data_IF_139819175859
#
_entry.id   IF_139819175859
#
_cell.length_a   1.000
_cell.length_b   1.000
_cell.length_c   1.000
_cell.angle_alpha   90.00
_cell.angle_beta   90.00
_cell.angle_gamma   90.00
#
_symmetry.space_group_name_H-M   'P 1'
#
loop_
_entity.id
_entity.type
_entity.pdbx_description
1 polymer ?
#
# COMPACT_ATOMS: atom_id res chain seq x y z
N UNK A 1 3.00 -2.94 9.02
CA UNK A 1 3.85 -3.90 8.73
C UNK A 1 3.86 -5.13 9.24
N UNK A 2 4.38 -4.79 10.22
CA UNK A 2 4.68 -6.23 10.83
C UNK A 2 3.51 -7.38 11.21
N UNK A 3 2.50 -6.88 10.95
CA UNK A 3 1.34 -7.39 12.28
C UNK A 3 0.78 -7.96 10.41
N UNK A 4 0.45 -7.31 9.32
CA UNK A 4 0.73 -7.76 8.44
C UNK A 4 1.28 -9.02 7.50
N UNK A 5 2.55 -8.81 8.28
CA UNK A 5 3.60 -10.32 7.40
C UNK A 5 3.24 -11.39 8.14
N UNK A 6 3.20 -11.19 9.87
CA UNK A 6 2.66 -12.67 10.32
C UNK A 6 1.43 -12.52 10.31
N UNK A 7 0.44 -12.05 9.89
CA UNK A 7 -0.76 -12.77 9.41
C UNK A 7 -0.72 -13.99 8.26
N UNK A 8 0.02 -12.91 7.26
CA UNK A 8 0.47 -13.74 5.92
C UNK A 8 1.22 -15.14 6.26
N UNK A 9 1.92 -15.14 7.11
CA UNK A 9 2.74 -16.12 7.42
C UNK A 9 1.89 -17.36 8.16
N UNK A 10 1.10 -16.46 9.47
CA UNK A 10 0.26 -17.55 10.25
C UNK A 10 -1.02 -17.89 9.52
N UNK A 11 -1.39 -17.72 8.05
CA UNK A 11 -2.43 -17.87 7.25
C UNK A 11 -2.74 -18.92 6.33
N UNK A 12 -0.76 -19.59 6.48
CA UNK A 12 -0.88 -20.80 5.50
C UNK A 12 -1.45 -21.66 6.02
N UNK A 13 -2.73 -22.16 5.35
CA UNK A 13 -3.08 -23.77 6.02
C UNK A 13 -1.84 -24.62 6.01
N UNK A 14 -1.95 -25.31 7.40
CA UNK A 14 -1.33 -26.26 7.78
C UNK A 14 -1.09 -27.55 6.66
N UNK A 15 -2.12 -27.84 6.18
CA UNK A 15 -2.31 -28.74 5.07
C UNK A 15 -1.05 -28.62 3.56
N UNK A 16 -1.33 -27.00 3.66
CA UNK A 16 0.02 -26.93 2.46
C UNK A 16 1.53 -27.33 2.91
N UNK A 17 1.34 -27.15 3.68
CA UNK A 17 3.28 -27.35 4.59
C UNK A 17 3.27 -29.11 4.80
N UNK A 18 2.16 -29.51 5.32
CA UNK A 18 2.27 -31.28 5.27
C UNK A 18 2.29 -31.91 3.95
N UNK A 19 1.65 -30.89 3.13
CA UNK A 19 1.91 -31.87 1.82
C UNK A 19 2.86 -31.72 0.90
N UNK A 20 3.66 -30.25 1.45
CA UNK A 20 4.70 -30.21 1.03
C UNK A 20 6.10 -31.01 1.56
N UNK A 21 6.18 -31.23 3.17
CA UNK A 21 6.61 -32.43 3.45
C UNK A 21 6.23 -33.65 3.15
N UNK A 22 5.06 -34.18 3.15
CA UNK A 22 5.25 -35.86 2.43
C UNK A 22 5.74 -35.41 0.90
N UNK A 23 5.90 -34.46 0.11
CA UNK A 23 6.61 -34.26 -1.27
C UNK A 23 8.29 -34.43 -0.72
N UNK A 24 8.81 -34.14 0.21
CA UNK A 24 10.34 -34.71 0.67
C UNK A 24 11.08 -33.15 0.45
N UNK A 25 9.96 -32.06 0.59
CA UNK A 25 10.60 -30.65 0.63
C UNK A 25 12.06 -30.32 1.88
N UNK A 26 12.88 -29.93 2.11
CA UNK A 26 13.66 -29.50 2.85
C UNK A 26 12.65 -28.32 3.59
N UNK A 27 13.37 -27.70 4.70
CA UNK A 27 12.83 -26.01 5.45
C UNK A 27 13.06 -25.09 4.64
N UNK A 28 13.79 -25.14 3.66
CA UNK A 28 14.36 -23.65 3.28
C UNK A 28 13.41 -23.89 1.86
N UNK A 29 12.95 -25.05 1.17
CA UNK A 29 12.15 -24.85 -0.18
C UNK A 29 10.84 -24.25 0.64
N UNK A 30 10.12 -24.95 1.57
CA UNK A 30 8.99 -24.80 2.25
C UNK A 30 8.99 -23.36 1.98
N UNK A 31 9.61 -22.84 3.18
CA UNK A 31 9.42 -21.17 3.35
C UNK A 31 9.72 -20.55 1.80
N UNK A 32 10.60 -20.46 0.99
CA UNK A 32 10.46 -20.25 -0.44
C UNK A 32 9.28 -20.31 -1.52
N UNK A 33 8.87 -21.22 -1.71
CA UNK A 33 7.85 -22.14 -2.81
C UNK A 33 6.79 -22.01 -2.02
N UNK A 34 6.46 -22.08 -0.36
CA UNK A 34 4.94 -22.47 -0.24
C UNK A 34 5.04 -21.48 0.66
N UNK A 35 5.40 -20.58 2.09
CA UNK A 35 5.00 -19.67 2.88
C UNK A 35 5.37 -18.51 2.11
N UNK A 36 6.74 -18.00 1.30
CA UNK A 36 6.89 -16.85 0.61
C UNK A 36 5.34 -16.46 -0.16
N UNK A 37 5.39 -17.48 -1.21
CA UNK A 37 3.93 -16.45 -2.21
C UNK A 37 3.18 -16.98 -2.01
N UNK A 38 2.48 -17.73 0.37
CA UNK A 38 1.17 -17.11 0.42
C UNK A 38 1.28 -16.37 1.00
N UNK A 39 2.31 -15.47 1.33
CA UNK A 39 2.27 -14.33 2.52
C UNK A 39 2.36 -13.04 1.96
N UNK A 40 2.99 -13.07 0.57
CA UNK A 40 2.61 -12.17 -0.02
C UNK A 40 1.75 -11.04 -0.40
N UNK A 41 0.76 -11.76 -1.03
CA UNK A 41 -1.02 -11.06 -0.70
C UNK A 41 -1.30 -10.27 0.34
N UNK A 42 -0.79 -10.67 1.73
CA UNK A 42 -1.16 -10.41 2.94
C UNK A 42 0.04 -9.42 2.82
N UNK A 43 1.12 -9.28 2.78
CA UNK A 43 2.60 -7.76 3.48
C UNK A 43 2.13 -7.05 2.34
N UNK A 44 1.38 -7.37 0.96
CA UNK A 44 0.95 -6.03 0.02
C UNK A 44 -0.05 -5.29 0.12
N UNK A 45 -1.36 -6.40 0.95
CA UNK A 45 -2.41 -5.78 1.10
C UNK A 45 -1.77 -4.44 2.42
N UNK A 46 -0.75 -4.64 3.88
CA UNK A 46 -0.51 -4.38 4.27
C UNK A 46 0.32 -2.75 4.13
N UNK A 47 1.03 -3.59 2.78
CA UNK A 47 1.94 -2.17 1.62
C UNK A 47 0.92 -1.09 1.34
N UNK A 48 -0.27 -1.72 0.72
CA UNK A 48 -1.02 -0.45 0.38
C UNK A 48 -2.27 0.31 1.54
N UNK A 49 -2.25 -0.05 2.80
CA UNK A 49 -2.82 0.68 4.06
C UNK A 49 -1.36 1.45 4.53
N UNK A 50 -0.41 1.01 4.08
CA UNK A 50 0.52 1.93 5.17
C UNK A 50 1.07 3.04 3.86
N UNK A 51 0.71 3.22 2.91
CA UNK A 51 0.48 4.26 1.57
C UNK A 51 -0.64 4.82 1.88
N UNK A 52 -1.83 4.43 2.01
CA UNK A 52 -3.04 5.65 2.16
C UNK A 52 -2.76 5.94 3.47
N UNK A 53 -1.94 5.60 4.67
CA UNK A 53 -1.60 6.52 5.90
C UNK A 53 -0.51 7.65 5.73
N UNK A 54 0.26 7.05 4.96
CA UNK A 54 1.67 8.05 4.33
C UNK A 54 1.16 9.09 3.39
N UNK A 55 -0.02 9.01 2.53
CA UNK A 55 -0.21 9.95 1.76
C UNK A 55 -0.87 11.02 2.62
N UNK A 56 -1.92 10.56 3.76
CA UNK A 56 -2.05 11.95 4.68
C UNK A 56 -1.44 12.31 5.56
N UNK A 57 0.02 11.91 5.80
CA UNK A 57 0.90 12.25 6.63
C UNK A 57 1.81 13.43 5.57
N UNK A 58 1.80 13.02 4.50
CA UNK A 58 2.66 13.55 3.33
C UNK A 58 2.14 15.33 3.06
N UNK A 59 1.00 15.24 2.96
CA UNK A 59 0.06 15.92 2.92
C UNK A 59 -0.05 17.35 4.10
N UNK A 60 -0.16 16.73 4.98
CA UNK A 60 -0.54 17.51 6.28
C UNK A 60 1.20 17.70 6.87
N UNK A 61 2.38 16.98 6.15
CA UNK A 61 3.61 17.45 6.55
C UNK A 61 3.54 19.25 5.82
N UNK A 62 3.32 18.78 4.34
CA UNK A 62 3.29 19.51 3.00
C UNK A 62 2.41 21.17 3.67
N UNK A 63 1.57 21.27 4.15
CA UNK A 63 0.55 21.99 5.14
C UNK A 63 1.18 22.94 5.86
N UNK A 64 2.13 22.41 6.98
CA UNK A 64 2.59 22.86 8.25
C UNK A 64 3.71 23.39 7.58
N UNK A 65 4.99 22.72 7.00
CA UNK A 65 6.25 22.86 7.20
C UNK A 65 6.95 23.25 5.48
N UNK A 66 5.97 22.59 4.81
CA UNK A 66 6.44 23.11 3.19
C UNK A 66 6.52 24.25 2.89
N UNK A 67 7.46 24.49 2.06
CA UNK A 67 7.87 26.22 1.42
C UNK A 67 7.79 25.62 0.35
N UNK A 68 7.61 24.38 -0.76
CA UNK A 68 6.72 23.77 -2.10
C UNK A 68 6.39 23.06 -1.72
N UNK A 69 5.54 22.91 -2.92
CA UNK A 69 4.37 21.48 -3.32
C UNK A 69 3.05 22.30 -3.11
N UNK A 70 1.66 21.35 -2.91
CA UNK A 70 0.26 21.88 -3.84
C UNK A 70 -0.36 22.67 -2.44
N UNK A 71 0.00 21.93 -1.07
CA UNK A 71 -0.22 21.97 0.33
C UNK A 71 0.14 23.60 0.83
N UNK A 72 1.52 23.72 -0.06
CA UNK A 72 2.17 25.04 0.61
C UNK A 72 1.27 26.08 -0.76
N UNK A 73 1.01 26.14 -2.15
CA UNK A 73 0.22 26.81 -2.54
C UNK A 73 -1.35 27.19 -1.96
N UNK A 74 -1.36 26.07 -1.76
CA UNK A 74 -2.98 26.51 -1.08
C UNK A 74 -3.19 26.94 0.10
N UNK A 75 -2.10 27.06 1.06
CA UNK A 75 -2.02 27.78 2.25
C UNK A 75 -1.65 29.46 1.66
N UNK A 76 -0.95 29.51 0.81
CA UNK A 76 -0.59 30.82 0.13
C UNK A 76 -1.55 31.77 -0.47
N UNK A 77 -2.62 30.71 -0.86
CA UNK A 77 -4.07 31.03 -1.94
C UNK A 77 -5.16 31.31 -0.70
N UNK A 78 -5.04 30.65 0.52
CA UNK A 78 -5.95 30.93 2.06
C UNK A 78 -5.67 32.42 2.33
N UNK A 79 -4.13 33.13 1.94
CA UNK A 79 -3.61 34.03 3.07
C UNK A 79 -4.32 35.33 2.11
N UNK A 80 -4.17 34.91 1.03
CA UNK A 80 -4.58 36.00 -0.26
C UNK A 80 -6.52 35.82 -0.31
N UNK A 81 -6.61 35.40 0.29
CA UNK A 81 -8.07 35.06 -0.10
C UNK A 81 -8.97 34.50 -1.00
N UNK A 82 -8.12 33.67 -1.85
CA UNK A 82 -8.07 33.89 -3.78
C UNK A 82 -9.03 32.12 -3.78
N UNK A 83 -10.13 32.38 -3.23
CA UNK A 83 -11.39 31.15 -3.50
C UNK A 83 -11.19 30.29 -4.61
N UNK A 84 -10.93 31.03 -5.64
CA UNK A 84 -10.64 29.78 -7.01
C UNK A 84 -9.27 29.33 -6.80
N UNK A 85 -8.33 29.64 -6.25
CA UNK A 85 -7.08 28.93 -6.28
C UNK A 85 -7.57 27.67 -5.44
N UNK A 86 -7.83 28.31 -4.08
CA UNK A 86 -8.32 26.60 -3.21
C UNK A 86 -8.85 25.71 -3.77
N UNK A 87 -10.19 26.23 -4.10
CA UNK A 87 -11.31 24.96 -4.68
C UNK A 87 -9.89 23.95 -5.99
N UNK A 88 -9.42 24.98 -6.65
CA UNK A 88 -8.35 23.84 -7.58
C UNK A 88 -7.43 23.05 -7.07
N UNK A 89 -6.66 23.66 -6.17
CA UNK A 89 -5.63 23.16 -5.35
C UNK A 89 -6.20 21.48 -4.48
N UNK A 90 -7.42 21.57 -4.02
CA UNK A 90 -8.13 20.82 -3.62
C UNK A 90 -8.33 19.59 -4.36
N UNK A 91 -8.92 19.83 -5.47
CA UNK A 91 -9.46 19.52 -6.65
C UNK A 91 -8.50 18.17 -6.77
N UNK A 92 -6.91 19.26 -7.61
CA UNK A 92 -5.52 18.18 -7.87
C UNK A 92 -4.96 17.80 -7.25
N UNK A 93 -5.26 17.73 -5.27
CA UNK A 93 -4.88 16.87 -4.38
C UNK A 93 -5.78 15.81 -3.95
N UNK A 94 -6.73 16.06 -3.93
CA UNK A 94 -7.62 14.32 -4.36
C UNK A 94 -7.42 13.56 -5.47
N UNK A 95 -7.38 14.39 -6.95
CA UNK A 95 -7.29 13.64 -8.25
C UNK A 95 -5.73 13.32 -8.11
N UNK A 96 -4.58 13.61 -7.26
CA UNK A 96 -3.71 13.25 -7.26
C UNK A 96 -3.80 11.50 -6.15
N UNK A 97 -4.19 12.37 -5.06
CA UNK A 97 -4.62 10.91 -4.21
C UNK A 97 -5.37 9.65 -4.60
N UNK A 98 -6.22 9.84 -5.58
CA UNK A 98 -6.74 8.86 -6.56
C UNK A 98 -6.17 8.12 -7.00
N UNK A 99 -5.20 8.97 -8.07
CA UNK A 99 -3.99 8.09 -9.14
C UNK A 99 -3.42 7.44 -8.55
N UNK A 100 -2.59 8.03 -7.36
CA UNK A 100 -1.55 7.31 -6.39
C UNK A 100 -2.50 5.95 -6.07
N UNK A 101 -3.42 5.71 -5.51
CA UNK A 101 -4.25 4.59 -5.10
C UNK A 101 -3.94 4.02 -5.87
N UNK A 102 -5.09 4.08 -7.30
CA UNK A 102 -5.12 3.32 -8.66
C UNK A 102 -4.14 2.82 -9.24
N UNK A 103 -2.97 3.81 -9.27
CA UNK A 103 -1.41 3.26 -9.56
C UNK A 103 -0.80 2.28 -8.51
N UNK A 104 -1.49 2.40 -7.45
CA UNK A 104 -0.90 0.83 -6.60
C UNK A 104 -1.29 -0.06 -6.86
N UNK A 105 -2.48 -0.06 -6.79
CA UNK A 105 -3.86 -0.95 -7.34
C UNK A 105 -3.29 -1.96 -8.31
N UNK A 106 -3.09 -1.04 -9.55
CA UNK A 106 -2.64 -2.08 -10.69
C UNK A 106 -1.45 -2.67 -10.38
N UNK A 107 -0.57 -2.26 -9.69
CA UNK A 107 0.72 -2.90 -9.94
C UNK A 107 0.92 -3.75 -8.79
N UNK A 108 0.43 -3.79 -7.22
CA UNK A 108 -0.07 -4.73 -6.69
C UNK A 108 -0.70 -6.09 -7.41
N UNK A 109 -1.99 -5.54 -8.43
CA UNK A 109 -3.07 -6.68 -8.99
C UNK A 109 -1.87 -7.11 -10.28
N UNK A 110 -0.97 -6.78 -10.55
CA UNK A 110 0.13 -7.06 -11.93
C UNK A 110 1.14 -7.99 -10.93
N UNK A 111 1.40 -7.76 -9.85
CA UNK A 111 1.99 -8.48 -9.28
C UNK A 111 1.78 -10.09 -8.55
N UNK A 112 0.73 -10.16 -8.62
CA UNK A 112 -0.09 -11.15 -7.98
C UNK A 112 -1.30 -11.74 -8.28
N UNK A 113 -1.18 -11.96 -9.71
CA UNK A 113 -2.05 -12.72 -10.87
C UNK A 113 -3.05 -13.72 -10.08
N UNK A 114 -2.51 -14.72 -8.89
CA UNK A 114 -3.27 -15.88 -8.18
C UNK A 114 -3.57 -15.89 -6.97
N UNK A 115 -3.82 -14.47 -6.91
CA UNK A 115 -4.94 -13.88 -5.59
C UNK A 115 -6.42 -14.52 -6.42
N UNK A 116 -6.87 -14.84 -5.58
CA UNK A 116 -8.19 -15.92 -5.77
C UNK A 116 -8.47 -17.10 -6.27
N UNK A 117 -6.80 -17.89 -6.78
CA UNK A 117 -6.83 -19.18 -7.34
C UNK A 117 -6.22 -19.98 -6.37
N UNK A 118 -7.48 -20.23 -5.30
CA UNK A 118 -7.13 -21.29 -4.10
C UNK A 118 -8.04 -21.46 -2.92
#
# INVERSE_FOLDING_TARGET
>A
MIISARAGASGTQLSKIHAAHSLGASRWQILRHVIFPNSLPEILTGVRVAVGMCWGTLVAAEFLAGTTGIGFVENVAKKYFQYEVIWITIFIMGMLGLLFDITLRKIIDKTIPWRGKG
#
